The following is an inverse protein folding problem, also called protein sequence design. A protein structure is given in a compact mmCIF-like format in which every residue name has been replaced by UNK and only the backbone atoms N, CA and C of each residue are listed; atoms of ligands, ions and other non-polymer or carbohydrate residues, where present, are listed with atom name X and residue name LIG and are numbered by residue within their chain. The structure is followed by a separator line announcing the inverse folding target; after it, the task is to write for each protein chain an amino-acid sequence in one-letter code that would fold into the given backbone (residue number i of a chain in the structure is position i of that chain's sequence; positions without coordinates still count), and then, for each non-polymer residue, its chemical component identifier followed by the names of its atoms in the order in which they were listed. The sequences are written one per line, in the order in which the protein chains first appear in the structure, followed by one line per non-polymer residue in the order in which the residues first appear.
data_IF_581973424158
#
_entry.id   IF_581973424158
#
_cell.length_a   1.000
_cell.length_b   1.000
_cell.length_c   1.000
_cell.angle_alpha   90.00
_cell.angle_beta   90.00
_cell.angle_gamma   90.00
#
_symmetry.space_group_name_H-M   'P 1'
#
loop_
_entity.id
_entity.type
_entity.pdbx_description
1 polymer ?
#
# COMPACT_ATOMS: atom_id res chain seq x y z
N UNK A 1 -0.37 -65.32 14.15
CA UNK A 1 1.33 -64.99 14.55
C UNK A 1 1.95 -64.50 13.41
N UNK A 2 1.99 -63.15 13.05
CA UNK A 2 2.95 -61.93 13.72
C UNK A 2 4.17 -62.53 13.60
N UNK A 3 5.18 -61.67 12.27
CA UNK A 3 6.22 -61.07 12.37
C UNK A 3 6.48 -59.82 11.32
N UNK A 4 6.12 -58.70 11.07
CA UNK A 4 7.30 -58.06 11.80
C UNK A 4 8.58 -57.83 10.50
N UNK A 5 9.49 -56.78 10.22
CA UNK A 5 9.04 -55.67 9.29
C UNK A 5 9.90 -55.38 8.45
N UNK A 6 10.37 -54.10 7.73
CA UNK A 6 10.64 -52.83 8.52
C UNK A 6 9.87 -51.64 7.93
N UNK A 7 9.54 -50.84 9.13
CA UNK A 7 8.85 -49.72 8.99
C UNK A 7 10.16 -48.50 8.98
N UNK A 8 11.15 -48.87 7.82
CA UNK A 8 12.29 -47.75 7.73
C UNK A 8 12.00 -46.58 6.82
N UNK A 9 11.28 -46.88 5.68
CA UNK A 9 10.94 -45.78 4.73
C UNK A 9 9.92 -44.38 4.52
N UNK A 10 9.35 -44.67 5.79
CA UNK A 10 8.05 -43.82 6.19
C UNK A 10 8.45 -42.41 7.23
N UNK A 11 9.34 -42.60 7.65
CA UNK A 11 9.83 -41.85 8.51
C UNK A 11 10.56 -40.54 7.86
N UNK A 12 11.20 -41.02 6.64
CA UNK A 12 12.06 -39.71 5.41
C UNK A 12 11.07 -38.94 5.23
N UNK A 13 9.53 -39.13 4.45
CA UNK A 13 9.11 -38.82 3.71
C UNK A 13 8.22 -37.63 4.48
N UNK A 14 8.20 -37.94 5.74
CA UNK A 14 7.42 -36.61 6.92
C UNK A 14 8.03 -36.00 6.95
N UNK A 15 9.64 -35.81 7.04
CA UNK A 15 10.42 -35.01 7.25
C UNK A 15 10.90 -34.13 5.93
N UNK A 16 10.69 -34.34 4.90
CA UNK A 16 10.70 -33.19 3.60
C UNK A 16 9.01 -32.49 3.28
N UNK A 17 8.14 -32.94 3.96
CA UNK A 17 6.67 -32.42 3.67
C UNK A 17 6.99 -31.37 4.38
N UNK A 18 7.32 -31.58 5.63
CA UNK A 18 6.95 -30.23 6.81
C UNK A 18 8.24 -29.30 6.45
N UNK A 19 9.24 -29.62 6.35
CA UNK A 19 9.58 -28.82 5.79
C UNK A 19 9.67 -27.91 4.30
N UNK A 20 9.20 -28.32 3.78
CA UNK A 20 8.75 -27.84 2.62
C UNK A 20 7.14 -26.95 2.83
N UNK A 21 6.62 -26.86 3.85
CA UNK A 21 5.40 -26.37 4.11
C UNK A 21 5.66 -25.12 4.92
N UNK A 22 6.88 -25.59 6.12
CA UNK A 22 7.52 -24.50 6.72
C UNK A 22 8.22 -23.09 5.35
N UNK A 23 9.14 -23.53 4.53
CA UNK A 23 9.39 -22.83 3.67
C UNK A 23 8.12 -22.03 2.78
N UNK A 24 7.22 -22.34 2.29
CA UNK A 24 6.25 -21.67 2.00
C UNK A 24 5.26 -20.82 2.93
N UNK A 25 5.31 -21.27 4.51
CA UNK A 25 4.89 -20.35 5.58
C UNK A 25 5.38 -19.16 5.88
N UNK A 26 6.96 -19.03 5.29
CA UNK A 26 8.41 -18.42 5.66
C UNK A 26 8.19 -17.32 4.35
N UNK A 27 8.15 -17.91 3.53
CA UNK A 27 7.60 -17.26 2.13
C UNK A 27 6.44 -16.32 2.14
N UNK A 28 5.77 -16.56 2.67
CA UNK A 28 3.94 -15.99 2.40
C UNK A 28 4.07 -14.79 3.88
N UNK A 29 4.92 -14.92 4.72
CA UNK A 29 5.09 -14.37 6.15
C UNK A 29 6.42 -13.13 5.15
N UNK A 30 7.11 -13.73 5.10
CA UNK A 30 8.35 -12.28 3.97
C UNK A 30 7.51 -11.56 3.31
N UNK A 31 6.48 -12.33 2.33
CA UNK A 31 5.69 -11.94 1.25
C UNK A 31 4.82 -10.74 1.46
N UNK A 32 4.13 -10.72 3.00
CA UNK A 32 3.35 -10.10 3.89
C UNK A 32 1.90 -10.12 2.96
N UNK A 33 1.89 -11.43 2.91
CA UNK A 33 0.48 -12.24 2.61
C UNK A 33 -0.28 -12.28 3.76
N UNK A 34 0.40 -12.56 4.66
CA UNK A 34 -0.61 -13.22 6.09
C UNK A 34 -0.61 -11.92 7.01
N UNK A 35 -1.19 -11.41 7.66
CA UNK A 35 -1.20 -10.32 9.14
C UNK A 35 -1.09 -11.41 9.70
N UNK A 36 0.26 -11.12 10.97
CA UNK A 36 0.87 -12.20 12.35
C UNK A 36 0.21 -11.43 13.53
N UNK A 37 -0.34 -10.28 14.15
CA UNK A 37 -1.02 -9.91 15.16
C UNK A 37 -0.09 -9.59 15.99
N UNK A 38 1.44 -9.25 15.82
CA UNK A 38 2.19 -9.70 16.45
C UNK A 38 3.03 -8.53 15.94
N UNK A 39 3.75 -7.35 16.66
CA UNK A 39 4.34 -6.20 16.39
C UNK A 39 5.35 -6.62 15.24
N UNK A 40 5.18 -6.08 13.98
CA UNK A 40 5.90 -6.70 12.88
C UNK A 40 7.50 -6.13 13.19
N UNK A 41 8.69 -7.51 12.69
CA UNK A 41 9.79 -6.35 12.39
C UNK A 41 9.57 -5.35 12.39
N UNK A 42 10.66 -4.75 12.39
CA UNK A 42 11.23 -3.10 12.69
C UNK A 42 10.98 -2.62 10.82
N UNK A 43 9.99 -2.18 10.43
CA UNK A 43 10.17 -1.64 9.09
C UNK A 43 11.20 -1.45 8.20
N UNK A 44 11.79 -1.66 7.01
CA UNK A 44 12.61 -1.43 6.55
C UNK A 44 12.93 -0.08 6.43
N UNK A 45 13.83 1.02 6.69
CA UNK A 45 14.35 2.31 6.43
C UNK A 45 14.61 2.90 5.09
N UNK A 46 13.87 2.22 4.07
CA UNK A 46 13.79 2.36 2.77
C UNK A 46 12.66 2.96 2.06
N UNK A 47 12.12 3.94 2.95
CA UNK A 47 10.70 4.96 2.06
C UNK A 47 10.87 5.67 1.36
N UNK A 48 10.23 6.23 0.23
CA UNK A 48 9.97 7.13 -0.30
C UNK A 48 9.67 8.59 0.51
N UNK A 49 10.73 9.16 0.45
CA UNK A 49 11.03 10.54 1.26
C UNK A 49 9.75 11.14 0.99
N UNK A 50 9.42 11.98 1.93
CA UNK A 50 8.25 12.78 1.89
C UNK A 50 8.45 13.80 1.46
N UNK A 51 9.38 14.16 1.14
CA UNK A 51 9.78 15.86 0.97
C UNK A 51 10.51 17.10 2.19
N UNK A 52 9.62 16.47 3.45
CA UNK A 52 10.14 16.73 4.61
C UNK A 52 11.02 16.47 5.48
N UNK A 53 11.70 16.44 5.91
CA UNK A 53 13.09 15.79 5.99
C UNK A 53 12.69 15.67 7.90
N UNK A 54 12.09 16.36 8.01
CA UNK A 54 11.68 16.48 9.88
C UNK A 54 10.15 15.44 9.92
N UNK A 55 9.58 15.06 8.98
CA UNK A 55 8.51 13.78 8.61
C UNK A 55 9.45 12.81 8.54
N UNK A 56 9.93 12.99 8.08
CA UNK A 56 11.43 11.15 7.63
C UNK A 56 11.89 11.15 8.65
N UNK A 57 12.34 12.07 9.63
CA UNK A 57 13.04 11.96 10.99
C UNK A 57 12.28 11.08 12.00
N UNK A 58 10.85 11.04 11.82
CA UNK A 58 9.67 10.63 12.73
C UNK A 58 8.97 9.47 12.13
N UNK A 59 8.70 9.41 10.67
CA UNK A 59 8.31 8.25 9.78
C UNK A 59 9.37 7.01 10.40
N UNK A 60 8.27 5.59 10.57
CA UNK A 60 9.48 4.23 10.51
C UNK A 60 10.06 3.62 10.04
N UNK A 61 9.80 3.74 8.61
CA UNK A 61 10.26 3.45 7.30
C UNK A 61 11.67 4.81 6.50
N UNK A 62 11.22 5.80 7.27
CA UNK A 62 11.57 7.00 7.48
C UNK A 62 11.59 7.89 5.95
N UNK A 63 9.84 8.06 5.71
CA UNK A 63 9.51 7.70 4.14
C UNK A 63 8.20 7.44 3.99
N UNK A 64 7.42 7.59 3.05
CA UNK A 64 6.13 6.77 2.38
C UNK A 64 6.47 5.18 2.11
N UNK A 65 5.77 4.39 2.56
CA UNK A 65 5.93 3.21 2.12
C UNK A 65 5.53 3.14 0.77
N UNK A 66 6.31 2.21 -0.02
CA UNK A 66 6.35 2.75 -1.81
C UNK A 66 4.96 1.66 -2.57
N UNK A 67 5.22 0.39 -1.64
CA UNK A 67 4.53 -1.03 -2.08
C UNK A 67 3.25 -0.88 -1.27
N UNK A 68 2.27 -0.03 -0.70
CA UNK A 68 1.42 -0.42 0.38
C UNK A 68 0.64 1.03 1.07
N UNK A 69 -0.24 1.02 1.52
CA UNK A 69 -1.14 1.80 2.17
C UNK A 69 -0.50 2.69 3.19
N UNK A 70 -0.80 4.11 2.53
CA UNK A 70 0.07 5.41 3.80
C UNK A 70 -1.57 5.49 4.11
N UNK A 71 -1.79 6.05 5.47
CA UNK A 71 -2.79 6.56 5.69
C UNK A 71 -2.82 8.23 6.91
N UNK A 72 -3.07 9.04 6.13
CA UNK A 72 -2.96 10.58 6.59
C UNK A 72 -3.94 10.67 7.43
N UNK A 73 -4.54 10.86 8.87
CA UNK A 73 -5.81 11.09 9.33
C UNK A 73 -5.51 13.04 9.40
N UNK A 74 -6.76 13.12 8.89
CA UNK A 74 -6.53 14.60 9.23
C UNK A 74 -7.80 15.11 9.86
N UNK A 75 -7.81 16.20 10.86
CA UNK A 75 -9.46 16.80 11.85
C UNK A 75 -9.90 17.13 10.14
N UNK A 76 -9.91 17.27 9.47
CA UNK A 76 -10.75 17.78 8.45
C UNK A 76 -10.13 18.10 7.11
N UNK A 77 -11.02 17.85 6.09
CA UNK A 77 -10.08 17.99 4.89
C UNK A 77 -10.30 19.79 3.46
N UNK A 78 -9.16 19.47 3.07
CA UNK A 78 -9.25 21.11 3.00
C UNK A 78 -8.19 22.03 3.58
N UNK A 79 -7.85 21.51 4.90
CA UNK A 79 -6.68 22.01 5.60
C UNK A 79 -5.10 22.37 4.99
N UNK A 80 -5.12 21.68 3.27
CA UNK A 80 -3.66 21.47 3.31
C UNK A 80 -2.83 20.31 3.12
N UNK A 81 -4.05 19.55 3.14
CA UNK A 81 -3.10 17.80 3.40
C UNK A 81 -2.77 16.93 2.47
N UNK A 82 -2.66 18.11 0.93
CA UNK A 82 -2.10 17.85 0.09
C UNK A 82 -1.18 18.50 -0.42
N UNK A 83 -0.26 19.63 0.22
CA UNK A 83 0.85 19.62 0.12
C UNK A 83 1.79 19.53 0.96
N UNK A 84 1.74 18.02 1.96
CA UNK A 84 2.34 16.36 2.47
C UNK A 84 2.60 16.18 1.22
N UNK A 85 1.39 15.47 -0.03
CA UNK A 85 1.59 14.19 -0.57
C UNK A 85 1.95 15.42 -2.33
N UNK A 86 2.23 16.80 -2.36
CA UNK A 86 2.74 17.25 -3.38
C UNK A 86 4.47 16.89 -3.37
N UNK A 87 5.41 16.25 -2.89
CA UNK A 87 6.67 16.15 -3.13
C UNK A 87 6.27 14.54 -4.15
N UNK A 88 5.64 13.98 -3.85
CA UNK A 88 5.35 12.31 -3.84
C UNK A 88 5.01 12.32 -5.31
N UNK A 89 4.02 13.15 -5.76
CA UNK A 89 2.74 13.27 -6.41
C UNK A 89 3.51 13.66 -7.95
N UNK A 90 4.46 14.87 -7.31
CA UNK A 90 5.20 15.97 -8.95
C UNK A 90 6.35 14.45 -9.38
N UNK A 91 7.22 14.26 -8.03
CA UNK A 91 8.41 13.09 -8.55
C UNK A 91 7.62 11.75 -9.42
N UNK A 92 6.13 11.31 -8.73
CA UNK A 92 5.64 10.16 -9.69
C UNK A 92 5.44 10.38 -10.83
N UNK A 93 4.74 11.69 -11.30
CA UNK A 93 4.73 12.03 -12.47
C UNK A 93 5.39 12.44 -13.11
N UNK A 94 6.74 13.13 -12.79
CA UNK A 94 7.73 13.68 -13.32
C UNK A 94 8.41 12.20 -14.50
N UNK A 95 8.37 11.27 -13.33
CA UNK A 95 9.02 10.37 -13.69
C UNK A 95 8.18 9.40 -14.46
N UNK A 96 6.75 9.82 -14.85
CA UNK A 96 6.31 9.01 -15.87
C UNK A 96 4.94 8.23 -15.97
N UNK A 97 4.82 8.13 -13.94
CA UNK A 97 3.78 7.31 -13.38
C UNK A 97 2.17 8.38 -13.77
N UNK A 98 1.17 7.45 -13.64
CA UNK A 98 0.07 7.62 -13.34
C UNK A 98 -0.37 8.36 -12.20
N UNK A 99 -1.14 9.22 -11.42
CA UNK A 99 -1.78 9.71 -10.66
C UNK A 99 -3.05 9.47 -10.89
N UNK A 100 -4.07 8.79 -9.59
CA UNK A 100 -5.25 8.80 -9.97
C UNK A 100 -6.06 9.40 -8.56
N UNK A 101 -6.87 10.32 -8.75
CA UNK A 101 -7.60 10.77 -7.54
C UNK A 101 -8.66 10.37 -7.24
N UNK A 102 -9.49 9.72 -6.36
CA UNK A 102 -10.50 8.44 -6.12
C UNK A 102 -11.22 9.69 -5.03
N UNK A 103 -12.87 9.90 -5.78
CA UNK A 103 -13.40 10.36 -4.82
C UNK A 103 -12.96 11.67 -4.34
N UNK A 104 -12.01 12.96 -4.65
CA UNK A 104 -11.88 13.98 -3.99
C UNK A 104 -12.96 14.76 -3.69
N UNK A 105 -12.72 15.15 -2.63
CA UNK A 105 -14.32 15.91 -2.03
C UNK A 105 -14.29 17.07 -2.54
N UNK A 106 -13.64 17.59 -3.15
CA UNK A 106 -14.00 18.99 -4.27
C UNK A 106 -13.16 18.85 -5.69
N UNK A 107 -13.29 19.54 -6.77
CA UNK A 107 -13.13 19.92 -7.89
C UNK A 107 -11.53 20.62 -7.34
N UNK A 108 -10.43 19.78 -8.16
CA UNK A 108 -9.34 20.19 -8.24
C UNK A 108 -8.80 21.14 -8.57
N UNK A 109 -8.20 22.52 -8.23
CA UNK A 109 -7.93 23.04 -9.07
C UNK A 109 -6.46 23.17 -9.10
N UNK A 110 -6.46 23.19 -11.13
CA UNK A 110 -5.14 22.42 -11.86
C UNK A 110 -4.34 23.55 -11.65
N UNK A 111 -4.62 24.62 -11.83
CA UNK A 111 -3.01 25.50 -11.85
C UNK A 111 -2.47 25.15 -10.31
N UNK A 112 -2.67 24.92 -9.10
CA UNK A 112 -2.39 24.88 -7.91
C UNK A 112 -1.34 23.06 -8.25
N UNK A 113 -2.01 22.29 -8.52
CA UNK A 113 -1.45 21.02 -8.86
C UNK A 113 -0.04 21.00 -10.29
N UNK A 114 -0.55 22.27 -10.97
CA UNK A 114 0.64 22.53 -11.82
C UNK A 114 1.83 22.86 -10.99
N UNK A 115 1.92 24.23 -10.49
CA UNK A 115 2.47 25.15 -9.13
C UNK A 115 3.32 23.79 -8.02
N UNK A 116 2.59 22.65 -8.02
CA UNK A 116 2.72 21.80 -7.45
C UNK A 116 4.00 21.05 -7.75
N UNK A 117 4.36 21.48 -9.12
CA UNK A 117 5.12 20.37 -10.19
C UNK A 117 4.65 18.99 -10.61
N UNK A 118 3.31 18.92 -10.55
CA UNK A 118 2.51 17.72 -11.18
C UNK A 118 2.13 17.79 -12.36
N UNK A 119 2.39 16.79 -13.17
CA UNK A 119 2.45 16.57 -14.58
C UNK A 119 1.08 16.74 -14.86
N UNK A 120 -0.53 17.51 -15.06
CA UNK A 120 -1.51 17.60 -15.33
C UNK A 120 -2.02 16.18 -16.66
N UNK A 121 -0.96 15.95 -17.23
CA UNK A 121 -1.67 14.65 -18.31
C UNK A 121 -1.08 13.43 -17.75
N UNK A 122 -0.60 13.51 -16.54
CA UNK A 122 -0.46 12.61 -15.76
C UNK A 122 -1.74 12.20 -14.95
N UNK A 123 -2.34 12.96 -14.88
CA UNK A 123 -3.62 12.97 -13.29
C UNK A 123 -4.96 12.68 -14.03
N UNK A 124 -5.66 12.09 -13.29
CA UNK A 124 -6.87 11.57 -13.54
C UNK A 124 -7.80 11.53 -12.04
N UNK A 125 -8.84 12.18 -12.15
CA UNK A 125 -9.86 12.30 -11.66
C UNK A 125 -11.17 11.34 -11.62
N UNK A 126 -11.25 10.46 -11.02
CA UNK A 126 -12.19 9.55 -10.97
C UNK A 126 -13.15 10.00 -9.99
N UNK A 127 -14.43 10.47 -10.66
CA UNK A 127 -15.60 10.86 -9.49
C UNK A 127 -16.37 9.71 -9.17
N UNK A 128 -16.87 9.04 -7.70
CA UNK A 128 -17.64 7.63 -7.65
C UNK A 128 -18.24 8.73 -6.17
N UNK A 129 -19.06 7.40 -6.55
CA UNK A 129 -20.29 7.60 -5.21
C UNK A 129 -19.70 7.35 -4.11
N UNK A 130 -19.88 7.32 -2.63
CA UNK A 130 -19.47 6.92 -1.52
C UNK A 130 -18.99 5.65 -1.31
N UNK A 131 -20.02 4.75 -1.52
CA UNK A 131 -19.79 3.23 -1.17
C UNK A 131 -18.81 2.27 -2.71
N UNK A 132 -18.51 3.33 -3.82
CA UNK A 132 -17.85 2.72 -5.13
C UNK A 132 -16.00 3.51 -5.38
N UNK A 133 -16.13 4.38 -4.02
CA UNK A 133 -14.72 5.20 -3.94
C UNK A 133 -13.62 4.09 -3.44
N UNK A 134 -13.82 2.76 -2.53
CA UNK A 134 -12.21 2.10 -2.52
C UNK A 134 -12.41 1.03 -3.43
N UNK A 135 -13.89 0.93 -4.59
CA UNK A 135 -13.76 -0.56 -5.21
C UNK A 135 -13.16 0.34 -6.35
N UNK A 136 -13.31 2.07 -6.47
CA UNK A 136 -12.48 2.76 -7.77
C UNK A 136 -10.99 2.42 -7.46
N UNK A 137 -10.65 2.96 -5.86
CA UNK A 137 -9.32 2.74 -5.76
C UNK A 137 -8.10 1.52 -6.20
N UNK A 138 -9.51 0.41 -5.53
CA UNK A 138 -8.56 -1.07 -5.41
C UNK A 138 -8.20 -1.24 -6.99
N UNK A 139 -9.51 -1.12 -8.04
CA UNK A 139 -9.33 -1.68 -9.34
C UNK A 139 -8.35 -0.59 -10.21
N UNK A 140 -7.85 0.96 -9.63
CA UNK A 140 -7.02 1.51 -10.35
C UNK A 140 -5.30 0.94 -9.52
N UNK A 141 -5.30 0.30 -8.28
CA UNK A 141 -4.12 -0.10 -7.92
C UNK A 141 -4.02 -2.02 -8.70
N UNK A 142 -5.00 -2.27 -9.00
CA UNK A 142 -4.91 -3.79 -9.65
C UNK A 142 -4.62 -3.72 -11.16
N UNK A 143 -4.82 -2.42 -11.62
CA UNK A 143 -4.59 -2.53 -13.17
C UNK A 143 -2.79 -2.42 -13.29
N UNK A 144 -2.33 -2.34 -12.54
CA UNK A 144 -0.58 -1.72 -12.79
C UNK A 144 -0.49 -0.64 -13.85
N UNK A 145 -1.70 0.31 -13.57
CA UNK A 145 -1.34 1.65 -14.81
C UNK A 145 -0.95 2.81 -13.65
N UNK A 146 -1.54 3.01 -12.46
CA UNK A 146 -1.24 3.50 -11.95
C UNK A 146 -0.22 3.60 -10.49
N UNK A 147 0.69 4.57 -10.58
CA UNK A 147 1.89 4.34 -9.91
C UNK A 147 1.50 5.28 -8.58
N UNK A 148 0.65 5.83 -8.27
CA UNK A 148 0.19 6.62 -6.71
C UNK A 148 -1.56 6.69 -6.94
N UNK A 149 -1.73 6.38 -6.13
CA UNK A 149 -4.03 6.44 -5.63
C UNK A 149 -3.64 6.86 -4.80
N UNK A 150 -4.20 8.26 -4.83
CA UNK A 150 -5.08 9.16 -3.76
C UNK A 150 -6.57 8.78 -3.96
N UNK A 151 -7.12 8.20 -2.39
CA UNK A 151 -7.95 7.89 -2.35
C UNK A 151 -9.02 8.88 -0.97
N UNK A 152 -10.37 9.84 -1.07
CA UNK A 152 -11.05 10.60 0.12
C UNK A 152 -12.11 9.20 0.34
N UNK A 153 -11.76 7.85 1.21
CA UNK A 153 -12.99 7.06 1.59
C UNK A 153 -13.96 7.89 2.85
N UNK A 154 -15.19 7.64 1.99
CA UNK A 154 -15.81 8.70 3.05
C UNK A 154 -16.29 7.14 4.12
N UNK A 155 -16.82 7.59 5.07
CA UNK A 155 -16.48 7.19 6.43
C UNK A 155 -18.09 5.94 5.95
N UNK A 156 -17.70 4.57 5.73
CA UNK A 156 -18.60 3.71 6.23
C UNK A 156 -18.66 3.39 7.84
N UNK A 157 -19.91 3.81 8.41
CA UNK A 157 -20.10 3.70 9.69
C UNK A 157 -19.73 1.91 9.79
N UNK A 158 -18.78 1.51 10.53
CA UNK A 158 -18.82 0.28 11.06
C UNK A 158 -19.71 -0.65 10.79
N UNK A 159 -20.96 -0.33 10.63
CA UNK A 159 -22.58 -1.19 11.05
C UNK A 159 -22.48 -1.94 9.38
N UNK A 160 -21.47 -3.08 8.95
CA UNK A 160 -22.42 -3.91 8.21
C UNK A 160 -21.42 -4.89 8.64
#
# INVERSE_FOLDING_TARGET
MNSSAPASDIARLAGDGLRGEVHALDALLRDRAIWRGRAPAAPARDGVATGFGSLDAVLPTRGWIAAGLNEVLVPCDGVGELELLWPLLAQATAGGGQVALIAPPYVPYAPAWHAAGVRLERLHVVQADPRDGLWAAEQCMRSGACTAVVCWPQTSDDRD
#
